data_IF_954182599928
#
_entry.id   IF_954182599928
#
_cell.length_a   1.000
_cell.length_b   1.000
_cell.length_c   1.000
_cell.angle_alpha   90.00
_cell.angle_beta   90.00
_cell.angle_gamma   90.00
#
_symmetry.space_group_name_H-M   'P 1'
#
loop_
_entity.id
_entity.type
_entity.pdbx_description
1 polymer ?
#
# COMPACT_ATOMS: atom_id res chain seq x y z
N UNK A 1 7.82 12.94 16.46
CA UNK A 1 6.62 12.22 17.02
C UNK A 1 5.39 11.60 16.58
N UNK A 2 4.55 13.41 15.93
CA UNK A 2 4.18 13.03 15.53
C UNK A 2 3.53 12.30 14.05
N UNK A 3 4.86 12.77 13.29
CA UNK A 3 4.68 11.43 12.11
C UNK A 3 4.85 9.99 12.51
N UNK A 4 5.61 9.43 13.21
CA UNK A 4 5.72 8.14 13.24
C UNK A 4 4.47 8.39 14.11
N UNK A 5 3.60 8.85 15.04
CA UNK A 5 2.33 8.17 15.76
C UNK A 5 1.13 7.83 14.60
N UNK A 6 1.22 8.93 13.50
CA UNK A 6 0.59 8.68 12.40
C UNK A 6 0.77 7.46 11.86
N UNK A 7 1.73 7.13 11.06
CA UNK A 7 2.24 6.01 10.60
C UNK A 7 2.30 4.83 11.28
N UNK A 8 2.54 4.54 12.75
CA UNK A 8 2.10 3.30 13.60
C UNK A 8 0.79 3.22 13.89
N UNK A 9 -0.21 4.44 14.08
CA UNK A 9 -1.54 3.99 13.54
C UNK A 9 -2.50 3.66 12.70
N UNK A 10 -2.04 4.72 11.27
CA UNK A 10 -2.62 4.24 10.24
C UNK A 10 -1.67 3.01 9.13
N UNK A 11 -0.69 2.95 9.65
CA UNK A 11 0.47 2.05 8.29
C UNK A 11 0.56 2.51 7.25
N UNK A 12 0.46 3.96 7.33
CA UNK A 12 0.82 5.06 5.91
C UNK A 12 1.02 6.09 6.60
N UNK A 13 1.84 6.79 5.68
CA UNK A 13 2.68 8.33 5.85
C UNK A 13 2.54 9.29 4.26
N UNK A 14 0.96 10.34 4.18
CA UNK A 14 1.24 11.44 3.18
C UNK A 14 2.21 11.99 3.06
N UNK A 15 3.04 12.13 1.90
CA UNK A 15 4.12 12.98 1.51
C UNK A 15 3.18 14.84 2.08
N UNK A 16 1.90 14.88 1.74
CA UNK A 16 1.91 15.98 2.22
C UNK A 16 1.85 16.93 3.60
N UNK A 17 2.05 15.95 4.29
CA UNK A 17 2.31 15.69 6.40
C UNK A 17 4.57 15.69 6.01
N UNK A 18 4.57 14.99 5.49
CA UNK A 18 6.22 15.01 5.74
C UNK A 18 6.63 16.29 5.15
N UNK A 19 6.19 17.22 3.57
CA UNK A 19 6.26 18.23 3.19
C UNK A 19 5.80 19.37 4.43
N UNK A 20 4.99 19.30 4.93
CA UNK A 20 4.75 20.15 6.36
C UNK A 20 6.07 19.90 7.41
N UNK A 21 6.45 19.05 7.45
CA UNK A 21 7.60 18.82 8.66
C UNK A 21 8.83 19.67 7.70
N UNK A 22 9.13 20.07 6.35
CA UNK A 22 10.24 20.42 5.98
C UNK A 22 10.91 19.19 5.06
N UNK A 23 10.41 17.84 5.20
CA UNK A 23 11.41 16.71 4.55
C UNK A 23 11.65 16.73 3.03
N UNK A 24 13.00 16.95 2.76
CA UNK A 24 13.01 17.43 1.56
C UNK A 24 12.48 16.17 0.35
N UNK A 25 12.52 14.93 0.65
CA UNK A 25 12.45 13.47 0.23
C UNK A 25 11.97 13.03 1.33
N UNK A 26 10.32 12.55 1.20
CA UNK A 26 9.40 12.18 1.84
C UNK A 26 9.37 10.57 2.02
N UNK A 27 9.37 10.37 0.07
CA UNK A 27 9.93 9.13 0.35
C UNK A 27 11.33 8.24 0.76
N UNK A 28 12.30 8.67 0.22
CA UNK A 28 13.48 8.13 0.52
C UNK A 28 13.42 8.74 2.11
N UNK A 29 13.08 9.42 2.93
CA UNK A 29 12.98 9.37 4.30
C UNK A 29 12.26 8.55 4.79
N UNK A 30 10.89 7.98 4.59
CA UNK A 30 10.45 6.65 4.90
C UNK A 30 11.01 5.57 4.48
N UNK A 31 11.38 5.20 3.45
CA UNK A 31 12.29 3.98 3.15
C UNK A 31 13.15 3.73 3.94
N UNK A 32 13.78 4.94 4.35
CA UNK A 32 14.93 4.71 5.13
C UNK A 32 15.07 4.51 6.78
N UNK A 33 13.38 4.78 7.04
CA UNK A 33 13.20 4.44 8.92
C UNK A 33 12.02 3.10 8.32
N UNK A 34 11.44 2.86 7.54
CA UNK A 34 10.56 1.63 7.62
C UNK A 34 10.48 0.77 5.89
N UNK A 35 11.61 0.05 6.05
CA UNK A 35 12.30 -0.93 4.91
C UNK A 35 11.31 -1.58 4.57
N UNK A 36 10.94 -2.22 3.48
CA UNK A 36 9.67 -3.10 2.99
C UNK A 36 8.77 -2.54 2.95
N UNK A 37 8.28 -0.92 3.06
CA UNK A 37 7.21 0.05 2.70
C UNK A 37 7.18 0.01 1.20
N UNK A 38 6.38 0.59 0.39
CA UNK A 38 6.12 1.16 -0.91
C UNK A 38 5.53 2.10 -0.99
N UNK A 39 6.38 3.54 -1.64
CA UNK A 39 6.80 4.55 -2.17
C UNK A 39 6.07 4.59 -3.01
N UNK A 40 4.63 5.42 -3.20
CA UNK A 40 3.59 5.61 -3.92
C UNK A 40 3.63 6.96 -4.44
N UNK A 41 2.63 7.45 -5.09
CA UNK A 41 3.03 9.08 -5.57
C UNK A 41 2.77 10.09 -4.89
N UNK A 42 1.62 10.04 -3.70
CA UNK A 42 1.51 10.67 -3.03
C UNK A 42 1.40 10.35 -1.64
N UNK A 43 2.13 9.25 -1.64
CA UNK A 43 1.91 8.77 -0.02
C UNK A 43 2.89 7.30 0.24
N UNK A 44 3.03 7.62 1.26
CA UNK A 44 4.31 5.63 1.49
C UNK A 44 3.77 5.26 2.38
N UNK A 45 3.10 2.98 2.20
CA UNK A 45 2.38 2.67 2.88
C UNK A 45 3.42 1.51 3.75
N UNK A 46 3.37 1.46 4.46
CA UNK A 46 4.56 0.58 5.13
C UNK A 46 3.98 -0.92 5.30
N UNK A 47 5.00 -1.87 5.70
CA UNK A 47 5.15 -3.15 4.88
C UNK A 47 3.91 -3.71 6.27
N UNK A 48 3.99 -3.35 7.15
CA UNK A 48 2.45 -4.24 7.39
C UNK A 48 0.86 -3.81 7.05
N UNK A 49 0.62 -2.21 6.54
CA UNK A 49 -0.60 -2.57 5.47
C UNK A 49 0.12 -3.58 4.66
N UNK A 50 0.85 -3.34 3.75
CA UNK A 50 1.16 -4.28 2.66
C UNK A 50 0.92 -5.81 3.15
N UNK A 51 1.60 -6.48 4.27
CA UNK A 51 1.52 -7.66 4.94
C UNK A 51 0.21 -8.20 4.56
N UNK A 52 -0.59 -6.95 5.65
CA UNK A 52 -2.46 -7.32 5.57
C UNK A 52 -2.97 -7.24 4.32
N UNK A 53 -2.89 -6.28 3.74
CA UNK A 53 -2.79 -6.44 2.06
C UNK A 53 -3.16 -7.79 1.21
N UNK A 54 -2.05 -8.26 1.64
CA UNK A 54 -1.07 -9.60 0.85
C UNK A 54 -1.86 -10.24 1.19
N UNK A 55 -2.09 -10.91 2.56
CA UNK A 55 -2.75 -11.89 2.72
C UNK A 55 -4.54 -11.65 2.76
N UNK A 56 -4.71 -10.57 2.90
CA UNK A 56 -6.38 -10.43 2.50
C UNK A 56 -6.78 -10.44 1.00
N UNK A 57 -5.69 -10.19 0.29
CA UNK A 57 -5.76 -10.11 -1.54
C UNK A 57 -5.51 -11.59 -1.69
N UNK A 58 -4.31 -12.26 -1.16
CA UNK A 58 -4.74 -14.01 -1.21
C UNK A 58 -6.14 -14.52 -0.98
N UNK A 59 -6.41 -14.18 -0.01
CA UNK A 59 -7.99 -14.67 0.83
C UNK A 59 -9.10 -14.42 -0.15
N UNK A 60 -9.06 -12.70 -0.80
CA UNK A 60 -10.10 -12.31 -1.54
C UNK A 60 -10.14 -12.70 -3.53
N UNK A 61 -8.88 -12.87 -3.78
CA UNK A 61 -8.61 -13.96 -4.90
C UNK A 61 -9.06 -15.07 -5.24
N UNK A 62 -9.20 -15.42 -4.22
CA UNK A 62 -9.68 -17.04 -3.80
C UNK A 62 -11.31 -16.89 -3.86
N UNK A 63 -11.87 -15.83 -3.27
CA UNK A 63 -13.36 -15.90 -2.75
C UNK A 63 -14.36 -14.69 -4.17
N UNK A 64 -13.75 -13.33 -3.66
CA UNK A 64 -14.74 -12.41 -4.91
C UNK A 64 -13.94 -11.47 -5.52
N UNK A 65 -13.18 -11.53 -5.64
CA UNK A 65 -12.19 -10.82 -7.00
C UNK A 65 -11.77 -9.28 -6.29
N UNK A 66 -10.65 -8.63 -6.97
CA UNK A 66 -10.25 -7.47 -6.06
C UNK A 66 -10.95 -6.01 -5.90
N UNK A 67 -12.21 -6.20 -6.33
CA UNK A 67 -13.24 -5.39 -6.39
C UNK A 67 -13.33 -5.16 -4.81
N UNK A 68 -13.23 -6.30 -3.72
CA UNK A 68 -13.13 -5.80 -2.34
C UNK A 68 -12.00 -5.45 -1.86
N UNK A 69 -10.54 -5.86 -2.52
CA UNK A 69 -9.88 -5.92 -1.90
C UNK A 69 -9.54 -3.98 -1.51
N UNK A 70 -10.13 -2.71 -2.19
CA UNK A 70 -10.36 -1.34 -2.36
C UNK A 70 -10.61 -1.02 -0.54
N UNK A 71 -11.45 -2.19 -0.31
CA UNK A 71 -12.19 -2.08 0.78
C UNK A 71 -11.54 -2.22 2.29
N UNK A 72 -10.51 -2.69 2.27
CA UNK A 72 -8.90 -2.98 2.50
C UNK A 72 -7.69 -1.91 2.88
N UNK A 73 -7.86 -1.27 1.63
CA UNK A 73 -7.32 0.09 1.68
C UNK A 73 -7.61 0.94 2.81
N UNK A 74 -6.61 1.33 2.93
CA UNK A 74 -6.96 2.74 3.88
C UNK A 74 -7.15 3.74 3.46
N UNK A 75 -8.31 4.49 3.98
CA UNK A 75 -9.44 5.28 3.78
C UNK A 75 -8.39 6.71 3.20
N UNK A 76 -8.25 7.44 2.18
CA UNK A 76 -7.64 8.62 2.19
C UNK A 76 -6.79 8.28 0.60
N UNK A 77 -6.79 7.09 0.24
CA UNK A 77 -5.84 6.93 -0.98
C UNK A 77 -6.66 7.60 -2.38
N UNK A 78 -5.67 7.88 -3.24
CA UNK A 78 -6.66 8.49 -4.14
C UNK A 78 -6.60 7.27 -5.38
N UNK A 79 -7.34 7.13 -6.66
CA UNK A 79 -7.28 6.16 -7.53
C UNK A 79 -6.03 5.86 -8.04
N UNK A 80 -5.09 6.86 -8.12
CA UNK A 80 -3.51 6.52 -8.82
C UNK A 80 -2.85 5.73 -7.79
N UNK A 81 -2.54 6.12 -6.67
CA UNK A 81 -1.88 5.09 -5.33
C UNK A 81 -2.85 4.10 -5.09
N UNK A 82 -4.02 3.44 -5.42
CA UNK A 82 -4.67 2.92 -5.31
C UNK A 82 -3.94 1.56 -6.03
N UNK A 83 -4.13 2.21 -8.10
CA UNK A 83 -3.57 1.79 -8.80
C UNK A 83 -2.06 1.66 -8.65
N UNK A 84 -1.66 2.04 -7.92
CA UNK A 84 0.19 1.37 -7.89
C UNK A 84 0.10 0.82 -6.68
N UNK A 85 -0.27 0.63 -5.25
CA UNK A 85 -0.52 0.06 -5.09
C UNK A 85 -0.91 -1.53 -5.07
N UNK A 86 -1.95 -1.58 -5.60
CA UNK A 86 -2.44 -2.81 -6.18
C UNK A 86 -1.37 -3.16 -7.02
N UNK A 87 -0.98 -2.69 -8.72
CA UNK A 87 0.41 -3.46 -9.00
C UNK A 87 1.64 -3.92 -7.94
N UNK A 88 1.81 -2.85 -7.32
CA UNK A 88 3.03 -3.68 -5.77
C UNK A 88 2.71 -4.83 -5.74
N UNK A 89 1.58 -5.00 -5.05
CA UNK A 89 0.54 -5.98 -4.27
C UNK A 89 0.77 -6.94 -5.40
N UNK A 90 0.06 -7.37 -6.71
CA UNK A 90 0.40 -7.82 -7.63
C UNK A 90 1.84 -8.72 -8.16
N UNK A 91 2.45 -7.49 -8.66
CA UNK A 91 3.98 -7.89 -8.74
C UNK A 91 4.52 -8.88 -7.67
N UNK A 92 4.14 -8.92 -6.24
CA UNK A 92 4.58 -9.35 -5.30
C UNK A 92 4.01 -10.80 -5.14
N UNK A 93 2.83 -11.07 -5.73
CA UNK A 93 2.17 -11.89 -5.44
C UNK A 93 1.74 -12.99 -6.86
N UNK A 94 2.56 -12.50 -7.82
CA UNK A 94 2.95 -12.83 -9.48
C UNK A 94 2.58 -14.21 -9.40
N UNK A 95 2.59 -15.18 -8.63
CA UNK A 95 2.58 -16.65 -8.95
C UNK A 95 1.15 -16.49 -8.27
N UNK A 96 0.43 -15.87 -7.22
CA UNK A 96 -0.91 -16.40 -6.67
C UNK A 96 -1.94 -15.77 -8.16
N UNK A 97 -1.64 -14.06 -8.46
CA UNK A 97 -1.95 -13.90 -9.52
C UNK A 97 -2.04 -14.37 -11.12
N UNK A 98 -0.99 -15.27 -11.10
CA UNK A 98 -1.06 -15.93 -12.22
C UNK A 98 -2.01 -17.45 -12.48
N UNK A 99 -2.32 -17.84 -11.16
CA UNK A 99 -2.91 -19.15 -11.05
C UNK A 99 -4.75 -18.15 -11.20
N UNK A 100 -4.96 -17.25 -10.71
CA UNK A 100 -6.26 -16.79 -11.24
C UNK A 100 -5.91 -16.10 -11.69
N UNK A 101 -5.64 -15.48 -12.59
CA UNK A 101 -5.77 -14.27 -14.05
C UNK A 101 -6.61 -15.16 -14.81
N UNK A 102 -7.02 -16.44 -14.59
CA UNK A 102 -7.72 -17.12 -16.22
C UNK A 102 -9.26 -16.66 -15.96
N UNK A 103 -9.69 -16.02 -14.77
CA UNK A 103 -10.98 -15.53 -14.63
C UNK A 103 -11.25 -14.20 -14.83
N UNK A 104 -10.68 -13.19 -15.23
CA UNK A 104 -10.59 -11.81 -15.35
C UNK A 104 -10.09 -11.87 -17.12
N UNK A 105 -11.05 -11.99 -17.98
CA UNK A 105 -11.46 -11.36 -19.28
C UNK A 105 -12.95 -11.40 -19.47
#
# INVERSE_FOLDING_TARGET
EAAEGYYAANGMMEYSRLGALQVADPAAYMAARHPGGVSLGDCYVGAAVLSRLDAGVEEDVRTAGWADARAHLPEGLGDADAAQLVGALAARNADVWAAHAGVYV
#
